data_IF_626829855743
#
_entry.id   IF_626829855743
#
_cell.length_a   1.000
_cell.length_b   1.000
_cell.length_c   1.000
_cell.angle_alpha   90.00
_cell.angle_beta   90.00
_cell.angle_gamma   90.00
#
_symmetry.space_group_name_H-M   'P 1'
#
loop_
_entity.id
_entity.type
_entity.pdbx_description
1 polymer ?
#
# COMPACT_ATOMS: atom_id res chain seq x y z
N UNK A 1 -13.54 -6.73 29.18
CA UNK A 1 -14.31 -6.06 27.81
C UNK A 1 -13.50 -5.23 27.21
N UNK A 2 -13.23 -5.78 25.70
CA UNK A 2 -12.38 -4.58 25.10
C UNK A 2 -13.19 -4.10 24.35
N UNK A 3 -13.89 -2.29 24.67
CA UNK A 3 -13.95 -1.26 24.18
C UNK A 3 -13.83 -1.45 22.57
N UNK A 4 -14.54 -1.77 21.27
CA UNK A 4 -14.59 -1.96 19.93
C UNK A 4 -14.77 0.00 19.78
N UNK A 5 -13.48 0.63 19.85
CA UNK A 5 -13.78 2.07 20.01
C UNK A 5 -14.59 2.20 18.12
N UNK A 6 -15.94 2.74 18.31
CA UNK A 6 -16.81 3.30 17.39
C UNK A 6 -16.30 4.03 16.57
N UNK A 7 -15.57 4.07 15.18
CA UNK A 7 -15.34 5.19 14.44
C UNK A 7 -16.25 6.40 14.80
N UNK A 8 -15.48 7.13 14.88
CA UNK A 8 -15.77 8.93 15.04
C UNK A 8 -16.10 9.99 13.46
N UNK A 9 -17.11 10.32 13.41
CA UNK A 9 -17.38 10.75 12.25
C UNK A 9 -16.99 12.01 12.26
N UNK A 10 -16.47 12.56 11.23
CA UNK A 10 -16.15 13.57 10.62
C UNK A 10 -16.49 14.07 9.47
N UNK A 11 -17.16 15.37 9.44
CA UNK A 11 -18.23 16.08 8.07
C UNK A 11 -16.91 17.25 7.70
N UNK A 12 -17.38 16.92 6.04
CA UNK A 12 -16.33 17.74 5.32
C UNK A 12 -17.04 17.95 3.53
N UNK A 13 -17.29 19.50 3.66
CA UNK A 13 -17.86 19.73 2.19
C UNK A 13 -16.93 19.99 0.92
N UNK A 14 -17.56 18.53 -0.17
CA UNK A 14 -16.40 18.32 -1.01
C UNK A 14 -17.50 18.72 -2.77
N UNK A 15 -16.95 18.90 -3.26
CA UNK A 15 -17.72 19.52 -4.48
C UNK A 15 -17.95 18.19 -5.45
N UNK A 16 -19.59 18.18 -6.42
CA UNK A 16 -19.82 16.69 -6.65
C UNK A 16 -18.70 16.02 -7.36
N UNK A 17 -18.05 16.87 -8.60
CA UNK A 17 -17.32 15.37 -9.28
C UNK A 17 -16.31 15.05 -8.16
N UNK A 18 -16.11 15.46 -7.17
CA UNK A 18 -14.65 14.82 -6.36
C UNK A 18 -15.67 13.56 -5.64
N UNK A 19 -17.23 14.09 -5.09
CA UNK A 19 -18.07 12.73 -4.34
C UNK A 19 -18.10 11.53 -5.68
N UNK A 20 -18.41 12.31 -6.37
CA UNK A 20 -18.89 10.97 -7.84
C UNK A 20 -17.63 10.24 -7.81
N UNK A 21 -16.17 10.93 -7.58
CA UNK A 21 -15.14 9.83 -8.05
C UNK A 21 -14.99 8.86 -6.86
N UNK A 22 -15.37 9.73 -5.91
CA UNK A 22 -14.95 8.92 -4.53
C UNK A 22 -15.81 7.54 -4.45
N UNK A 23 -17.33 7.56 -4.69
CA UNK A 23 -18.17 6.40 -5.11
C UNK A 23 -17.60 5.77 -5.66
N UNK A 24 -17.63 5.97 -7.45
CA UNK A 24 -16.90 5.31 -8.44
C UNK A 24 -15.52 4.70 -7.83
N UNK A 25 -14.83 4.98 -7.39
CA UNK A 25 -13.49 4.01 -6.34
C UNK A 25 -14.34 3.14 -5.24
N UNK A 26 -14.67 3.50 -4.66
CA UNK A 26 -14.96 2.94 -3.45
C UNK A 26 -16.00 1.65 -4.12
N UNK A 27 -17.02 1.71 -4.74
CA UNK A 27 -17.37 0.44 -5.45
C UNK A 27 -16.49 0.09 -6.21
N UNK A 28 -15.53 0.18 -6.81
CA UNK A 28 -14.91 -1.13 -7.62
C UNK A 28 -13.65 -1.43 -6.44
N UNK A 29 -13.38 -0.93 -5.81
CA UNK A 29 -12.20 -1.75 -4.39
C UNK A 29 -12.93 -2.71 -3.30
N UNK A 30 -14.68 -2.62 -3.58
CA UNK A 30 -15.17 -2.82 -2.32
C UNK A 30 -15.21 -2.66 -1.29
N UNK A 31 -15.45 -1.29 -1.17
CA UNK A 31 -15.34 0.01 0.03
C UNK A 31 -16.00 0.93 0.47
N UNK A 32 -16.30 1.18 1.53
CA UNK A 32 -17.52 2.20 1.74
C UNK A 32 -17.00 3.28 1.43
N UNK A 33 -17.19 4.66 0.78
CA UNK A 33 -16.86 6.09 0.89
C UNK A 33 -16.05 6.53 2.18
N UNK A 34 -16.75 6.47 3.13
CA UNK A 34 -16.25 6.57 4.73
C UNK A 34 -15.14 5.49 4.63
N UNK A 35 -14.82 4.43 4.40
CA UNK A 35 -13.43 3.48 4.51
C UNK A 35 -12.68 4.49 3.54
N UNK A 36 -13.08 4.79 2.88
CA UNK A 36 -12.25 5.36 1.45
C UNK A 36 -11.22 6.46 1.95
N UNK A 37 -12.10 7.85 2.12
CA UNK A 37 -12.02 8.77 3.10
C UNK A 37 -11.05 8.50 4.53
N UNK A 38 -11.31 7.84 5.31
CA UNK A 38 -10.91 7.86 6.72
C UNK A 38 -9.22 7.28 6.28
N UNK A 39 -9.05 6.69 5.11
CA UNK A 39 -7.95 5.72 4.37
C UNK A 39 -7.09 7.17 3.81
N UNK A 40 -7.69 7.80 2.85
CA UNK A 40 -7.16 9.18 2.59
C UNK A 40 -6.59 10.20 3.63
N UNK A 41 -7.41 10.70 4.26
CA UNK A 41 -7.41 11.32 5.44
C UNK A 41 -5.57 10.94 6.28
N UNK A 42 -6.01 9.64 6.70
CA UNK A 42 -4.72 9.34 7.14
C UNK A 42 -3.28 9.65 6.70
N UNK A 43 -3.55 9.29 5.34
CA UNK A 43 -2.42 9.13 4.56
C UNK A 43 -1.86 10.47 4.46
N UNK A 44 -2.98 11.46 4.16
CA UNK A 44 -1.94 12.97 4.09
C UNK A 44 -1.83 13.63 5.38
N UNK A 45 -2.45 13.12 6.93
CA UNK A 45 -2.20 13.32 7.74
C UNK A 45 -0.43 12.73 8.46
N UNK A 46 -0.38 11.82 8.17
CA UNK A 46 0.89 10.98 7.85
C UNK A 46 1.89 11.31 7.31
N UNK A 47 1.83 12.37 6.37
CA UNK A 47 2.56 13.46 5.52
C UNK A 47 4.27 13.87 6.40
N UNK A 48 4.97 14.32 6.07
CA UNK A 48 5.55 15.51 6.88
C UNK A 48 5.05 16.72 6.33
N UNK A 49 5.30 17.77 7.29
CA UNK A 49 4.65 18.93 6.96
C UNK A 49 5.39 19.59 5.45
N UNK A 50 6.35 19.48 5.64
CA UNK A 50 7.69 20.10 4.69
C UNK A 50 6.37 19.53 2.87
N UNK A 51 6.23 18.13 2.76
CA UNK A 51 5.50 17.43 1.53
C UNK A 51 3.95 17.92 1.82
N UNK A 52 3.14 18.36 2.97
CA UNK A 52 1.96 18.98 2.64
C UNK A 52 1.97 20.27 2.52
N UNK A 53 2.87 21.04 2.54
CA UNK A 53 3.22 22.75 2.37
C UNK A 53 3.60 22.44 0.79
N UNK A 54 4.32 21.49 -0.01
CA UNK A 54 4.43 21.79 -1.35
C UNK A 54 3.72 20.94 -1.93
N UNK A 55 2.02 19.97 -1.54
CA UNK A 55 1.59 19.89 -2.59
C UNK A 55 0.68 20.94 -2.38
N UNK A 56 0.41 22.08 -1.26
CA UNK A 56 -0.77 23.26 -1.49
C UNK A 56 0.34 23.89 -2.63
N UNK A 57 1.25 24.22 -2.38
CA UNK A 57 1.79 25.23 -3.54
C UNK A 57 2.16 24.20 -4.91
N UNK A 58 2.18 23.21 -5.35
CA UNK A 58 1.54 22.68 -6.53
C UNK A 58 0.41 23.07 -7.01
N UNK A 59 -0.96 22.61 -5.66
CA UNK A 59 -1.78 23.08 -6.38
C UNK A 59 -2.18 24.10 -6.17
N UNK A 60 -1.97 25.02 -5.59
CA UNK A 60 -2.22 26.71 -6.19
C UNK A 60 -1.56 27.33 -7.12
N UNK A 61 -0.34 27.26 -7.51
CA UNK A 61 0.64 27.69 -9.02
C UNK A 61 1.12 26.49 -9.51
N UNK A 62 0.75 25.12 -9.70
CA UNK A 62 1.10 24.23 -10.70
C UNK A 62 0.20 24.01 -11.71
N UNK A 63 0.77 23.85 -12.98
CA UNK A 63 0.09 23.33 -14.25
C UNK A 63 -0.80 21.86 -13.95
N UNK A 64 -1.45 22.14 -14.94
CA UNK A 64 -2.33 20.64 -14.95
C UNK A 64 -1.24 19.11 -15.16
N UNK A 65 -0.05 19.73 -16.12
CA UNK A 65 1.35 18.93 -16.47
C UNK A 65 1.92 18.69 -15.35
N UNK A 66 2.20 19.44 -14.65
CA UNK A 66 2.81 19.45 -13.25
C UNK A 66 2.00 18.49 -11.96
N UNK A 67 0.63 18.47 -12.11
CA UNK A 67 -0.04 17.94 -11.09
C UNK A 67 -0.33 16.50 -11.62
N UNK A 68 -0.20 15.90 -13.07
CA UNK A 68 0.13 14.93 -14.19
C UNK A 68 1.41 14.35 -13.83
N UNK A 69 2.56 14.92 -13.41
CA UNK A 69 3.34 14.67 -13.22
C UNK A 69 3.78 14.37 -12.01
N UNK A 70 3.60 14.71 -10.78
CA UNK A 70 3.75 14.99 -9.56
C UNK A 70 2.39 13.26 -9.25
N UNK A 71 1.24 13.29 -9.70
CA UNK A 71 0.62 11.82 -9.81
C UNK A 71 1.29 10.27 -10.50
N UNK A 72 2.09 10.76 -11.45
CA UNK A 72 2.92 9.83 -12.33
C UNK A 72 4.10 9.36 -11.01
N UNK A 73 4.61 10.00 -10.58
CA UNK A 73 5.71 10.11 -9.90
C UNK A 73 5.23 9.43 -8.43
N UNK A 74 4.07 9.78 -7.99
CA UNK A 74 3.96 9.37 -6.86
C UNK A 74 3.53 7.85 -7.03
N UNK A 75 3.03 7.17 -8.15
CA UNK A 75 2.35 5.66 -8.93
C UNK A 75 3.73 5.22 -9.05
N UNK A 76 4.82 5.64 -10.01
CA UNK A 76 6.01 5.14 -9.47
C UNK A 76 6.62 4.41 -8.71
N UNK A 77 6.71 5.75 -7.11
CA UNK A 77 7.20 5.33 -5.86
C UNK A 77 6.59 4.06 -4.99
N UNK A 78 4.83 4.38 -5.36
CA UNK A 78 4.40 3.47 -4.71
C UNK A 78 4.47 1.63 -4.94
N UNK A 79 4.70 1.76 -6.66
CA UNK A 79 4.52 -0.09 -7.26
C UNK A 79 6.03 -0.23 -6.77
N UNK A 80 7.13 1.04 -6.92
CA UNK A 80 8.34 0.41 -6.32
C UNK A 80 8.47 0.06 -4.72
N UNK A 81 7.65 0.68 -4.02
CA UNK A 81 7.62 0.10 -2.64
C UNK A 81 7.08 -1.21 -2.29
N UNK A 82 5.85 -1.14 -3.26
CA UNK A 82 5.07 -2.46 -2.66
C UNK A 82 5.70 -3.31 -3.11
N UNK A 83 6.26 -3.44 -4.72
CA UNK A 83 7.79 -4.54 -5.25
C UNK A 83 8.49 -4.91 -3.42
N UNK A 84 9.20 -4.16 -3.32
CA UNK A 84 10.10 -4.37 -2.32
C UNK A 84 9.60 -4.58 -0.72
N UNK A 85 8.11 -4.63 -0.46
CA UNK A 85 7.27 -4.76 0.95
C UNK A 85 6.77 -6.59 0.17
N UNK A 86 6.85 -7.15 -1.20
CA UNK A 86 6.44 -8.29 -1.49
C UNK A 86 7.51 -8.58 -1.23
N UNK A 87 8.34 -8.73 -2.14
CA UNK A 87 9.70 -9.13 -2.26
C UNK A 87 9.84 -9.89 -0.59
N UNK A 88 10.12 -8.77 0.46
CA UNK A 88 10.85 -8.89 2.02
C UNK A 88 9.67 -10.03 2.11
N UNK A 89 8.56 -9.70 2.09
CA UNK A 89 7.58 -11.52 2.79
C UNK A 89 7.97 -12.80 1.89
N UNK A 90 8.34 -12.88 0.88
CA UNK A 90 8.21 -14.00 0.38
C UNK A 90 9.88 -14.46 0.59
N UNK A 91 10.98 -13.55 1.10
CA UNK A 91 12.03 -13.80 1.52
C UNK A 91 11.99 -14.24 3.42
N UNK A 92 11.18 -13.37 3.62
CA UNK A 92 11.03 -14.30 4.85
C UNK A 92 9.70 -15.35 4.93
N UNK A 93 9.26 -15.60 4.31
CA UNK A 93 8.13 -17.24 3.89
C UNK A 93 9.31 -17.97 3.75
N UNK A 94 10.23 -17.76 2.40
CA UNK A 94 11.02 -19.11 2.54
C UNK A 94 12.36 -18.89 3.56
N UNK A 95 13.03 -18.27 4.44
CA UNK A 95 13.64 -18.25 5.61
C UNK A 95 13.12 -19.18 6.85
N UNK A 96 11.93 -18.56 6.82
CA UNK A 96 10.93 -20.00 7.63
C UNK A 96 10.55 -21.15 7.41
N UNK A 97 10.42 -21.05 6.28
CA UNK A 97 10.46 -22.54 5.48
C UNK A 97 11.74 -23.67 5.74
N UNK A 98 12.61 -22.64 5.34
CA UNK A 98 13.52 -23.52 6.04
C UNK A 98 14.96 -23.26 6.93
N UNK A 99 14.25 -22.82 7.84
CA UNK A 99 14.69 -22.77 9.30
C UNK A 99 15.06 -23.82 10.15
N UNK A 100 13.61 -24.83 10.35
CA UNK A 100 13.45 -25.93 10.82
C UNK A 100 13.49 -27.24 9.85
N UNK A 101 14.82 -27.55 8.80
CA UNK A 101 14.96 -28.17 7.77
C UNK A 101 15.87 -28.50 7.36
N UNK A 102 16.97 -28.09 7.60
CA UNK A 102 18.71 -28.27 6.92
C UNK A 102 19.19 -27.86 8.26
N UNK A 103 19.37 -28.51 9.07
CA UNK A 103 20.57 -28.94 10.41
C UNK A 103 21.53 -29.86 9.74
N UNK A 104 21.55 -30.87 8.97
CA UNK A 104 22.57 -31.53 8.74
C UNK A 104 23.09 -31.66 7.29
N UNK A 105 23.92 -32.20 6.88
CA UNK A 105 24.20 -32.22 5.54
C UNK A 105 23.60 -33.28 4.29
N UNK A 106 23.03 -34.51 5.04
CA UNK A 106 22.22 -35.16 4.79
C UNK A 106 20.89 -34.44 4.40
N UNK A 107 20.30 -33.95 5.30
CA UNK A 107 18.83 -32.67 5.31
C UNK A 107 19.09 -31.68 3.73
N UNK A 108 20.28 -31.46 3.89
CA UNK A 108 20.46 -30.49 2.80
C UNK A 108 20.69 -31.47 1.26
N UNK A 109 21.02 -32.31 1.46
CA UNK A 109 20.93 -33.35 -0.20
C UNK A 109 19.73 -33.89 -0.04
N UNK A 110 19.06 -34.39 1.24
CA UNK A 110 17.79 -34.54 0.54
C UNK A 110 16.82 -33.21 -0.06
N UNK A 111 16.88 -32.30 0.37
CA UNK A 111 15.76 -31.24 0.05
C UNK A 111 16.70 -30.58 -1.75
N UNK A 112 17.59 -30.66 -1.63
CA UNK A 112 18.37 -30.72 -3.14
C UNK A 112 18.02 -31.26 -4.19
N UNK A 113 17.87 -32.85 -3.73
CA UNK A 113 16.98 -34.00 -4.70
C UNK A 113 15.62 -33.63 -5.09
N UNK A 114 14.13 -33.18 -4.09
CA UNK A 114 13.09 -32.88 -3.90
C UNK A 114 13.23 -31.58 -4.52
N UNK A 115 13.69 -30.58 -4.41
CA UNK A 115 13.50 -29.42 -5.66
C UNK A 115 14.09 -29.63 -6.79
N UNK A 116 15.05 -30.62 -7.07
CA UNK A 116 15.17 -30.77 -8.73
C UNK A 116 14.41 -32.06 -9.44
N UNK A 117 13.74 -33.22 -8.86
CA UNK A 117 12.95 -34.27 -9.07
C UNK A 117 11.07 -33.69 -9.38
N UNK A 118 10.73 -32.47 -8.48
CA UNK A 118 9.74 -32.03 -8.86
C UNK A 118 9.40 -31.93 -10.36
N UNK A 119 8.57 -32.23 -11.10
CA UNK A 119 8.54 -32.04 -12.17
C UNK A 119 7.49 -30.44 -12.16
N UNK A 120 7.84 -28.93 -13.03
CA UNK A 120 7.72 -28.28 -13.03
C UNK A 120 6.27 -27.86 -14.10
#
# INVERSE_FOLDING_TARGET
MVSIMAGQSISAHADAETVSKLRGIAAREGRTPSQLTAASLKLYLDLPGTVRAALRDIEALGTPDDRHNLLRAIARTVVSTQYEVARRRVAETMRIQHEDALESDEDILAEAVRATTTPR
#
